data_IF_571604624338
#
_entry.id   IF_571604624338
#
_cell.length_a   1.000
_cell.length_b   1.000
_cell.length_c   1.000
_cell.angle_alpha   90.00
_cell.angle_beta   90.00
_cell.angle_gamma   90.00
#
_symmetry.space_group_name_H-M   'P 1'
#
loop_
_entity.id
_entity.type
_entity.pdbx_description
1 polymer ?
#
# COMPACT_ATOMS: atom_id res chain seq x y z
N UNK A 1 0.77 18.98 5.98
CA UNK A 1 2.23 18.31 5.82
C UNK A 1 1.46 17.00 5.77
N UNK A 2 1.24 16.44 5.23
CA UNK A 2 0.14 14.76 5.29
C UNK A 2 0.69 14.19 4.08
N UNK A 3 1.88 13.52 3.59
CA UNK A 3 1.94 12.77 2.47
C UNK A 3 3.66 12.66 1.82
N UNK A 4 4.18 12.37 3.15
CA UNK A 4 5.72 11.85 2.67
C UNK A 4 5.24 10.20 2.62
N UNK A 5 4.97 9.76 1.47
CA UNK A 5 4.29 8.03 1.35
C UNK A 5 5.96 7.91 0.80
N UNK A 6 6.38 7.32 1.93
CA UNK A 6 7.37 6.57 1.48
C UNK A 6 7.74 4.89 1.44
N UNK A 7 7.73 4.59 0.24
CA UNK A 7 7.66 2.98 -0.19
C UNK A 7 9.45 3.02 0.14
N UNK A 8 9.77 2.10 0.63
CA UNK A 8 10.89 1.41 1.48
C UNK A 8 11.24 0.57 0.76
N UNK A 9 11.59 0.59 -0.88
CA UNK A 9 12.33 -0.51 -1.42
C UNK A 9 13.44 -0.54 -0.88
N UNK A 10 14.15 -0.80 -0.22
CA UNK A 10 15.65 -1.03 0.05
C UNK A 10 15.88 -2.25 -0.47
N UNK A 11 17.19 -2.16 -0.47
CA UNK A 11 17.84 -3.87 -1.03
C UNK A 11 17.89 -4.68 -0.16
N UNK A 12 17.50 -4.45 1.09
CA UNK A 12 17.77 -5.15 2.70
C UNK A 12 15.95 -5.64 2.79
N UNK A 13 15.22 -4.96 1.79
CA UNK A 13 13.59 -5.73 1.80
C UNK A 13 14.11 -6.70 1.48
N UNK A 14 13.77 -8.39 1.80
CA UNK A 14 14.67 -9.75 2.10
C UNK A 14 13.15 -10.03 0.37
N UNK A 15 13.51 -9.78 -0.59
CA UNK A 15 13.54 -10.06 -2.04
C UNK A 15 13.81 -11.45 -1.66
N UNK A 16 14.44 -12.28 -0.86
CA UNK A 16 14.50 -13.56 -0.58
C UNK A 16 13.11 -14.79 -0.85
N UNK A 17 11.60 -14.34 -0.97
CA UNK A 17 11.11 -14.88 -1.18
C UNK A 17 10.68 -14.50 -2.46
N UNK A 18 11.35 -13.69 -3.35
CA UNK A 18 10.64 -13.37 -4.82
C UNK A 18 11.21 -14.18 -5.39
N UNK A 19 12.55 -14.83 -5.06
CA UNK A 19 13.50 -15.38 -6.04
C UNK A 19 13.92 -16.84 -5.26
N UNK A 20 12.88 -17.53 -5.21
CA UNK A 20 12.86 -18.97 -4.46
C UNK A 20 13.96 -19.90 -5.67
N UNK A 21 14.39 -19.20 -6.99
CA UNK A 21 14.97 -20.04 -8.34
C UNK A 21 16.66 -18.99 -8.45
N UNK A 22 17.13 -18.68 -7.43
CA UNK A 22 18.63 -17.86 -7.96
C UNK A 22 19.40 -18.20 -6.82
N UNK A 23 19.85 -19.47 -7.10
CA UNK A 23 21.47 -20.05 -6.92
C UNK A 23 22.74 -19.10 -7.58
N UNK A 24 23.42 -18.19 -6.52
CA UNK A 24 24.57 -17.30 -7.23
C UNK A 24 24.99 -17.44 -8.91
N UNK A 25 24.67 -15.83 -8.95
CA UNK A 25 25.27 -15.81 -10.14
C UNK A 25 25.54 -14.37 -9.75
N UNK A 26 27.55 -14.11 -10.18
CA UNK A 26 28.15 -12.80 -10.29
C UNK A 26 27.21 -11.86 -11.01
N UNK A 27 27.77 -10.68 -10.90
CA UNK A 27 27.10 -9.44 -11.17
C UNK A 27 26.82 -9.59 -12.95
N UNK A 28 25.35 -9.76 -12.83
CA UNK A 28 24.91 -9.49 -14.26
C UNK A 28 25.47 -8.52 -14.79
N UNK A 29 25.40 -8.50 -16.12
CA UNK A 29 25.77 -7.38 -17.64
C UNK A 29 25.07 -6.29 -18.00
N UNK A 30 23.44 -6.88 -17.08
CA UNK A 30 22.48 -6.36 -17.10
C UNK A 30 21.97 -5.96 -15.98
N UNK A 31 20.96 -5.06 -15.51
CA UNK A 31 20.51 -4.40 -14.57
C UNK A 31 19.00 -4.89 -14.36
N UNK A 32 19.04 -5.49 -13.39
CA UNK A 32 17.69 -6.59 -13.05
C UNK A 32 16.66 -5.39 -12.95
N UNK A 33 16.19 -5.43 -13.85
CA UNK A 33 14.77 -4.28 -13.90
C UNK A 33 13.22 -5.00 -13.04
N UNK A 34 12.95 -4.08 -12.02
CA UNK A 34 11.70 -4.47 -11.39
C UNK A 34 10.68 -3.89 -11.88
N UNK A 35 9.09 -4.48 -12.45
CA UNK A 35 8.63 -3.95 -12.93
C UNK A 35 7.09 -3.41 -12.04
N UNK A 36 7.00 -2.03 -12.37
CA UNK A 36 6.13 -1.70 -11.08
C UNK A 36 4.85 -0.93 -11.96
N UNK A 37 3.71 -1.92 -11.64
CA UNK A 37 2.31 -1.25 -12.13
C UNK A 37 1.74 -0.62 -10.81
N UNK A 38 1.20 1.06 -10.89
CA UNK A 38 0.68 1.67 -9.93
C UNK A 38 -0.37 1.93 -10.35
N UNK A 39 -1.20 1.43 -9.19
CA UNK A 39 -2.80 1.86 -9.30
C UNK A 39 -2.99 3.16 -8.78
N UNK A 40 -3.68 3.99 -8.71
CA UNK A 40 -3.61 5.17 -8.28
C UNK A 40 -5.74 5.55 -8.57
N UNK A 41 -5.83 6.53 -7.55
CA UNK A 41 -7.20 7.14 -8.37
C UNK A 41 -6.55 8.06 -8.73
N UNK A 42 -7.04 8.38 -9.92
CA UNK A 42 -6.78 9.57 -10.79
C UNK A 42 -7.49 9.97 -11.63
N UNK A 43 -7.52 11.53 -11.85
CA UNK A 43 -8.71 12.35 -12.82
C UNK A 43 -7.96 12.58 -13.79
N UNK A 44 -7.51 11.95 -15.32
CA UNK A 44 -7.32 13.18 -16.58
C UNK A 44 -8.94 13.89 -16.71
N UNK A 45 -8.84 15.04 -16.55
CA UNK A 45 -9.53 16.40 -17.28
C UNK A 45 -9.26 17.86 -16.83
N UNK A 46 -9.65 18.48 -18.20
CA UNK A 46 -9.63 19.79 -17.69
C UNK A 46 -10.97 20.51 -17.73
N UNK A 47 -10.69 21.32 -16.66
CA UNK A 47 -11.58 22.27 -16.35
C UNK A 47 -13.37 22.06 -16.53
N UNK A 48 -13.58 21.73 -15.30
CA UNK A 48 -14.99 22.16 -14.96
C UNK A 48 -16.12 21.08 -14.26
N UNK A 49 -15.53 21.45 -12.71
CA UNK A 49 -16.30 21.27 -11.89
C UNK A 49 -15.66 21.53 -10.09
N UNK A 50 -15.67 22.26 -9.35
CA UNK A 50 -14.98 23.10 -8.17
C UNK A 50 -15.73 22.00 -6.97
N UNK A 51 -16.51 20.87 -7.32
CA UNK A 51 -16.87 19.90 -5.76
C UNK A 51 -16.97 17.90 -6.12
N UNK A 52 -16.27 17.22 -6.32
CA UNK A 52 -16.73 15.75 -6.69
C UNK A 52 -17.82 15.93 -5.65
N UNK A 53 -18.32 14.76 -5.80
CA UNK A 53 -19.30 14.32 -4.64
C UNK A 53 -18.40 13.62 -3.99
N UNK A 54 -19.09 13.02 -3.23
CA UNK A 54 -18.13 11.77 -2.09
C UNK A 54 -18.65 10.35 -2.97
N UNK A 55 -17.47 10.08 -3.66
CA UNK A 55 -18.22 9.22 -5.09
C UNK A 55 -16.61 8.95 -5.41
N UNK A 56 -16.92 7.88 -6.26
CA UNK A 56 -15.73 7.17 -7.32
C UNK A 56 -15.99 7.99 -8.70
N UNK A 57 -14.47 8.17 -9.20
CA UNK A 57 -14.73 8.96 -10.56
C UNK A 57 -13.36 8.43 -11.59
N UNK A 58 -14.00 7.54 -12.58
CA UNK A 58 -12.76 7.60 -13.51
C UNK A 58 -12.50 9.04 -14.24
N UNK A 59 -11.56 9.78 -13.80
CA UNK A 59 -11.23 10.57 -14.66
C UNK A 59 -12.44 11.80 -14.34
N UNK A 60 -13.63 11.66 -13.80
CA UNK A 60 -14.44 12.34 -14.06
C UNK A 60 -14.56 13.58 -13.31
N UNK A 61 -13.75 13.98 -12.22
CA UNK A 61 -13.53 14.72 -11.30
C UNK A 61 -12.38 15.28 -10.82
N UNK A 62 -11.51 16.56 -10.36
CA UNK A 62 -10.73 16.86 -9.86
C UNK A 62 -10.41 16.69 -8.86
N UNK A 63 -9.55 15.46 -8.33
CA UNK A 63 -9.23 15.20 -7.33
C UNK A 63 -8.10 16.28 -6.13
N UNK A 64 -8.31 16.40 -4.90
CA UNK A 64 -7.63 17.44 -4.32
C UNK A 64 -5.73 16.75 -4.41
N UNK A 65 -5.12 17.71 -4.10
CA UNK A 65 -3.68 17.88 -4.29
C UNK A 65 -3.10 16.21 -3.40
N UNK A 66 -4.03 16.04 -2.33
CA UNK A 66 -3.20 15.04 -2.13
C UNK A 66 -3.12 13.84 -2.70
N UNK A 67 -4.07 13.41 -3.48
CA UNK A 67 -4.05 12.19 -4.28
C UNK A 67 -2.83 12.59 -5.24
N UNK A 68 -2.52 13.68 -6.21
CA UNK A 68 -1.48 14.23 -7.09
C UNK A 68 -0.40 13.77 -6.09
N UNK A 69 -0.22 14.48 -5.09
CA UNK A 69 0.86 14.00 -4.40
C UNK A 69 1.47 12.60 -4.18
N UNK A 70 0.23 11.84 -4.18
CA UNK A 70 0.99 10.14 -4.79
C UNK A 70 1.39 9.86 -5.92
N UNK A 71 0.99 10.26 -6.57
CA UNK A 71 1.26 9.64 -7.76
C UNK A 71 3.02 10.43 -8.28
N UNK A 72 3.18 11.28 -7.75
CA UNK A 72 4.34 12.54 -8.05
C UNK A 72 5.38 12.07 -6.81
N UNK A 73 5.32 11.49 -5.64
CA UNK A 73 6.09 10.57 -4.78
C UNK A 73 6.52 9.09 -5.33
N UNK A 74 5.16 8.73 -5.99
CA UNK A 74 5.62 7.68 -6.62
C UNK A 74 6.58 7.54 -8.28
N UNK A 75 6.45 8.33 -8.37
CA UNK A 75 7.48 8.86 -9.77
C UNK A 75 8.44 9.05 -9.22
N UNK A 76 8.88 9.98 -8.18
CA UNK A 76 10.02 10.70 -7.66
C UNK A 76 11.05 9.42 -7.08
N UNK A 77 10.29 8.27 -6.43
CA UNK A 77 10.67 7.55 -5.82
C UNK A 77 11.64 6.80 -6.60
N UNK A 78 10.71 6.21 -8.15
CA UNK A 78 11.49 5.55 -8.83
C UNK A 78 12.79 6.36 -9.36
N UNK A 79 12.86 7.32 -10.20
CA UNK A 79 13.78 8.00 -10.32
C UNK A 79 14.56 8.62 -9.15
N UNK A 80 14.48 8.64 -8.36
CA UNK A 80 15.45 8.91 -7.19
C UNK A 80 16.04 7.41 -6.56
N UNK A 81 15.38 6.44 -6.83
CA UNK A 81 15.90 5.27 -6.39
C UNK A 81 17.08 4.27 -7.38
N UNK A 82 16.61 4.71 -8.71
CA UNK A 82 17.50 4.55 -10.04
C UNK A 82 18.45 5.56 -10.22
N UNK A 83 18.62 6.57 -9.58
CA UNK A 83 19.95 7.37 -10.16
C UNK A 83 20.86 7.41 -8.61
N UNK A 84 20.15 7.02 -7.48
CA UNK A 84 20.69 6.52 -6.02
C UNK A 84 20.89 7.47 -5.48
N UNK A 85 19.81 8.58 -5.29
CA UNK A 85 19.40 10.28 -5.02
C UNK A 85 18.88 10.15 -3.94
N UNK A 86 19.65 10.30 -3.09
CA UNK A 86 19.54 10.30 -1.35
C UNK A 86 18.65 11.83 -0.62
N UNK A 87 17.99 12.40 -1.83
CA UNK A 87 17.88 13.78 -1.21
C UNK A 87 16.20 13.36 -0.20
N UNK A 88 15.27 12.97 -0.52
CA UNK A 88 14.00 12.82 0.24
C UNK A 88 14.45 11.30 1.12
N UNK A 89 15.05 10.43 0.56
CA UNK A 89 15.45 9.45 1.40
C UNK A 89 16.95 8.33 0.95
N UNK A 90 17.30 9.04 2.15
CA UNK A 90 19.11 8.82 2.59
C UNK A 90 19.22 7.42 2.42
N UNK A 91 18.21 6.47 2.48
CA UNK A 91 18.77 4.89 2.56
C UNK A 91 19.15 5.02 0.66
N UNK A 92 18.30 5.29 0.01
CA UNK A 92 18.76 5.70 -1.61
C UNK A 92 20.20 5.46 -2.47
N UNK A 93 20.80 6.37 -1.07
CA UNK A 93 22.25 6.94 -1.16
C UNK A 93 23.23 6.57 -0.38
N UNK A 94 22.87 5.12 0.62
CA UNK A 94 23.41 4.18 0.72
C UNK A 94 24.36 3.99 0.17
N UNK A 95 25.63 2.64 0.85
CA UNK A 95 26.49 1.78 0.21
C UNK A 95 26.09 0.89 -0.04
N UNK A 96 24.96 0.24 0.29
CA UNK A 96 24.20 -0.94 -0.09
C UNK A 96 22.91 -0.35 -0.88
N UNK A 97 22.64 0.33 -1.37
CA UNK A 97 21.71 1.15 -2.76
C UNK A 97 22.87 1.16 -3.85
N UNK A 98 24.25 1.75 -3.33
CA UNK A 98 25.22 1.73 -4.98
C UNK A 98 25.75 0.27 -5.39
N UNK A 99 25.60 -0.60 -4.20
CA UNK A 99 25.90 -1.98 -4.83
C UNK A 99 24.93 -2.79 -5.50
N UNK A 100 23.63 -2.14 -5.07
CA UNK A 100 22.35 -3.05 -5.53
C UNK A 100 22.64 -2.94 -7.54
N UNK A 101 22.24 -4.15 -8.29
CA UNK A 101 22.20 -3.84 -9.39
C UNK A 101 20.72 -3.38 -9.93
N UNK A 102 19.94 -3.58 -9.31
CA UNK A 102 18.32 -3.57 -9.27
C UNK A 102 18.24 -2.01 -9.90
N UNK A 103 17.16 -1.66 -10.65
CA UNK A 103 16.54 -0.48 -11.29
C UNK A 103 14.49 -1.20 -10.89
N UNK A 104 13.99 -0.09 -11.13
CA UNK A 104 12.74 0.21 -11.17
C UNK A 104 12.41 0.33 -12.14
N UNK A 105 11.13 0.16 -12.94
CA UNK A 105 10.60 0.37 -14.43
C UNK A 105 8.88 0.63 -13.98
N UNK A 106 8.48 2.03 -14.05
CA UNK A 106 7.13 2.13 -13.92
C UNK A 106 6.37 1.54 -15.24
N UNK A 107 5.79 0.69 -15.09
CA UNK A 107 4.76 0.27 -16.27
C UNK A 107 3.79 1.37 -16.56
N UNK A 108 3.06 1.69 -15.91
CA UNK A 108 2.34 3.00 -15.90
C UNK A 108 1.48 3.32 -14.93
N UNK A 109 1.11 4.39 -14.71
CA UNK A 109 0.14 5.02 -13.66
C UNK A 109 -1.70 4.69 -14.37
N UNK A 110 -2.28 3.71 -13.66
CA UNK A 110 -3.75 3.24 -13.81
C UNK A 110 -4.56 3.90 -13.11
N UNK A 111 -5.45 4.50 -13.45
CA UNK A 111 -6.64 4.69 -12.81
C UNK A 111 -7.72 3.93 -12.46
N UNK A 112 -7.24 3.36 -11.39
CA UNK A 112 -8.57 2.29 -10.67
C UNK A 112 -9.94 2.81 -10.53
N UNK A 113 -10.01 4.30 -9.83
CA UNK A 113 -11.01 5.07 -9.46
C UNK A 113 -11.48 4.87 -8.08
N UNK A 114 -10.76 3.82 -7.43
CA UNK A 114 -10.98 3.47 -6.53
C UNK A 114 -11.89 2.37 -6.11
N UNK A 115 -12.50 1.97 -6.65
CA UNK A 115 -13.58 0.70 -6.78
C UNK A 115 -12.62 -0.75 -6.67
N UNK A 116 -13.28 -1.50 -6.19
CA UNK A 116 -12.65 -2.94 -6.40
C UNK A 116 -12.95 -3.83 -7.49
N UNK A 117 -14.01 -3.60 -8.18
CA UNK A 117 -14.53 -4.08 -9.52
C UNK A 117 -13.58 -3.48 -10.59
N UNK A 118 -13.25 -2.17 -10.94
CA UNK A 118 -12.66 -1.57 -11.75
C UNK A 118 -10.92 -1.62 -11.51
N UNK A 119 -10.60 -1.93 -10.43
CA UNK A 119 -9.18 -2.85 -9.93
C UNK A 119 -8.90 -3.94 -10.32
N UNK A 120 -10.39 -4.84 -10.20
CA UNK A 120 -9.78 -5.83 -10.62
C UNK A 120 -9.38 -6.29 -11.98
N UNK A 121 -10.42 -5.30 -12.93
CA UNK A 121 -10.71 -5.76 -14.12
C UNK A 121 -9.56 -5.10 -15.00
N UNK A 122 -8.77 -4.16 -14.36
CA UNK A 122 -7.26 -3.10 -14.49
C UNK A 122 -6.28 -4.03 -14.42
N UNK A 123 -6.62 -4.98 -13.43
CA UNK A 123 -5.43 -6.01 -13.47
C UNK A 123 -5.36 -7.33 -14.00
N UNK A 124 -6.52 -7.62 -14.11
CA UNK A 124 -7.21 -8.50 -15.50
C UNK A 124 -6.52 -8.31 -16.65
N UNK A 125 -6.31 -7.32 -17.22
CA UNK A 125 -6.13 -6.44 -17.67
C UNK A 125 -4.56 -6.36 -18.25
N UNK A 126 -3.72 -6.62 -17.68
CA UNK A 126 -2.33 -6.35 -17.23
C UNK A 126 -2.02 -7.92 -17.60
N UNK A 127 -2.96 -8.75 -17.14
CA UNK A 127 -2.70 -10.58 -17.41
C UNK A 127 -2.92 -10.77 -19.04
N UNK A 128 -3.56 -9.99 -19.80
CA UNK A 128 -3.46 -10.39 -21.39
C UNK A 128 -2.67 -10.37 -21.83
N UNK A 129 -1.26 -9.54 -21.01
CA UNK A 129 0.18 -9.21 -21.99
C UNK A 129 1.16 -10.47 -20.98
N UNK A 130 1.02 -11.93 -20.95
CA UNK A 130 2.29 -12.10 -19.84
C UNK A 130 3.67 -12.00 -20.38
N UNK A 131 3.72 -11.10 -21.45
CA UNK A 131 5.16 -10.71 -21.85
C UNK A 131 5.29 -9.33 -20.37
N UNK A 132 4.28 -8.90 -20.48
CA UNK A 132 4.60 -7.28 -19.86
C UNK A 132 3.83 -7.20 -18.51
N UNK A 133 3.98 -8.39 -17.89
CA UNK A 133 3.37 -8.65 -16.24
C UNK A 133 4.00 -7.65 -15.20
N UNK A 134 3.41 -6.71 -14.26
CA UNK A 134 4.29 -6.41 -13.00
C UNK A 134 4.73 -7.09 -12.12
N UNK A 135 6.29 -7.36 -11.71
CA UNK A 135 6.44 -7.92 -10.64
C UNK A 135 6.22 -7.32 -9.21
N UNK A 136 5.68 -6.30 -9.24
CA UNK A 136 4.72 -5.38 -8.21
C UNK A 136 3.70 -4.60 -8.15
N UNK A 137 2.81 -4.83 -7.76
CA UNK A 137 1.64 -4.02 -7.86
C UNK A 137 1.51 -2.94 -6.81
N UNK A 138 1.61 -1.52 -6.95
CA UNK A 138 1.61 -0.26 -5.46
C UNK A 138 -0.34 -0.17 -6.21
N UNK A 139 -0.92 0.15 -4.93
CA UNK A 139 -2.23 0.07 -5.30
C UNK A 139 -2.95 0.96 -3.72
N UNK A 140 -3.98 2.27 -3.86
CA UNK A 140 -4.79 2.54 -2.83
C UNK A 140 -6.19 1.67 -2.94
N UNK A 141 -5.93 0.55 -2.51
CA UNK A 141 -7.03 -0.37 -1.68
C UNK A 141 -8.13 0.60 -0.64
N UNK A 142 -8.96 1.18 -0.79
CA UNK A 142 -9.78 1.44 0.28
C UNK A 142 -10.36 -0.05 1.18
N UNK A 143 -10.60 0.09 2.59
CA UNK A 143 -11.03 -1.17 3.45
C UNK A 143 -11.94 -1.91 1.76
N UNK A 144 -12.86 -1.58 1.53
CA UNK A 144 -13.90 -2.54 0.60
C UNK A 144 -13.35 -2.96 -0.67
N UNK A 145 -12.45 -1.98 -1.35
CA UNK A 145 -11.21 -2.39 -2.37
C UNK A 145 -10.30 -3.56 -2.43
N UNK A 146 -9.86 -3.54 -1.09
CA UNK A 146 -8.63 -4.35 -0.23
C UNK A 146 -9.42 -5.79 -0.32
N UNK A 147 -10.29 -6.31 0.03
CA UNK A 147 -10.65 -7.65 0.03
C UNK A 147 -10.41 -8.64 -1.41
N UNK A 148 -10.62 -7.88 -2.35
CA UNK A 148 -10.75 -8.39 -3.78
C UNK A 148 -8.73 -8.71 -3.71
N UNK A 149 -8.09 -7.57 -3.71
CA UNK A 149 -6.60 -7.19 -4.12
C UNK A 149 -5.81 -8.16 -2.93
N UNK A 150 -6.39 -8.27 -1.55
CA UNK A 150 -5.70 -9.10 -0.81
C UNK A 150 -6.14 -10.60 -1.11
N UNK A 151 -7.29 -11.07 -1.67
CA UNK A 151 -7.07 -11.97 -2.34
C UNK A 151 -6.35 -12.47 -3.71
N UNK A 152 -6.10 -11.66 -4.08
CA UNK A 152 -5.19 -11.78 -5.42
C UNK A 152 -3.54 -12.00 -4.91
N UNK A 153 -3.54 -11.42 -3.80
CA UNK A 153 -2.26 -11.96 -3.13
C UNK A 153 -2.42 -13.41 -2.27
N UNK A 154 -3.45 -13.74 -1.93
CA UNK A 154 -3.68 -14.81 -1.50
C UNK A 154 -3.42 -16.15 -2.70
N UNK A 155 -3.65 -15.80 -3.69
CA UNK A 155 -3.59 -16.94 -4.63
C UNK A 155 -2.17 -16.38 -5.20
N UNK A 156 -1.11 -15.91 -4.41
CA UNK A 156 0.51 -15.83 -4.58
C UNK A 156 0.71 -14.74 -6.36
N UNK A 157 -0.55 -14.92 -6.70
CA UNK A 157 0.08 -14.24 -8.39
C UNK A 157 0.52 -13.34 -8.41
N UNK A 158 0.70 -12.04 -7.49
CA UNK A 158 1.30 -10.64 -7.40
C UNK A 158 1.61 -10.30 -6.03
N UNK A 159 2.78 -9.42 -6.64
CA UNK A 159 3.44 -8.77 -4.80
C UNK A 159 2.80 -7.65 -5.01
N UNK A 160 1.97 -7.29 -3.88
CA UNK A 160 0.81 -6.02 -3.64
C UNK A 160 1.20 -5.30 -2.52
N UNK A 161 1.66 -4.22 -2.69
CA UNK A 161 2.23 -2.80 -1.91
C UNK A 161 0.98 -2.13 -1.19
N UNK A 162 0.41 -1.92 -0.83
CA UNK A 162 -0.58 -1.31 -0.24
C UNK A 162 -0.26 0.35 0.44
N UNK A 163 -1.23 1.30 0.06
CA UNK A 163 -0.82 2.78 0.76
C UNK A 163 -1.74 3.05 1.59
N UNK A 164 -2.85 2.33 1.29
CA UNK A 164 -4.56 3.18 2.29
C UNK A 164 -5.06 1.83 3.09
N UNK A 165 -5.17 0.54 2.42
CA UNK A 165 -6.03 -0.13 3.88
C UNK A 165 -5.45 -0.31 4.84
N UNK A 166 -6.55 0.20 5.98
CA UNK A 166 -6.20 0.05 7.75
C UNK A 166 -6.78 -1.15 8.15
N UNK A 167 -7.45 -1.95 7.61
CA UNK A 167 -8.38 -3.36 7.74
C UNK A 167 -7.13 -4.25 8.23
N UNK A 168 -8.21 -4.70 9.49
CA UNK A 168 -7.24 -5.51 9.95
C UNK A 168 -6.90 -7.42 9.44
N UNK A 169 -8.05 -7.47 8.59
CA UNK A 169 -7.95 -8.57 7.65
C UNK A 169 -6.35 -8.72 6.72
N UNK A 170 -6.51 -7.87 6.19
CA UNK A 170 -5.01 -7.63 4.90
C UNK A 170 -3.83 -7.57 5.92
N UNK A 171 -3.73 -7.73 7.49
CA UNK A 171 -2.39 -8.13 8.36
C UNK A 171 -2.34 -10.04 8.30
N UNK A 172 -3.29 -10.71 7.79
CA UNK A 172 -3.13 -11.91 7.79
C UNK A 172 -1.82 -12.55 7.04
N UNK A 173 -0.59 -12.65 7.34
CA UNK A 173 0.37 -13.04 6.68
C UNK A 173 0.12 -14.43 6.30
N UNK A 174 -0.42 -15.34 7.11
CA UNK A 174 -0.41 -16.90 6.74
C UNK A 174 -1.82 -16.82 4.99
N UNK A 175 -2.49 -15.97 5.43
CA UNK A 175 -3.37 -15.80 4.50
C UNK A 175 -2.96 -15.34 2.96
N UNK A 176 -2.34 -14.15 3.41
CA UNK A 176 -1.58 -13.04 2.50
C UNK A 176 -0.43 -13.23 2.66
N UNK A 177 0.69 -14.08 1.81
CA UNK A 177 2.16 -13.92 2.19
C UNK A 177 2.44 -13.06 1.33
N UNK A 178 2.41 -12.15 0.01
CA UNK A 178 2.72 -11.45 -0.79
C UNK A 178 2.52 -10.41 -0.68
N UNK A 179 1.47 -9.97 0.50
CA UNK A 179 0.56 -8.45 0.85
C UNK A 179 1.29 -7.90 1.56
N UNK A 180 1.72 -6.07 1.45
CA UNK A 180 2.19 -5.53 2.08
C UNK A 180 1.57 -4.14 2.53
N UNK A 181 1.72 -3.50 3.33
CA UNK A 181 0.84 -2.26 3.84
C UNK A 181 1.70 -0.88 3.91
N UNK A 182 1.64 0.29 3.97
CA UNK A 182 2.38 1.17 4.46
C UNK A 182 1.67 1.72 5.74
N UNK A 183 0.70 1.52 5.82
CA UNK A 183 -0.33 2.45 6.73
C UNK A 183 -0.49 1.06 8.02
N UNK A 184 -0.78 1.57 9.37
CA UNK A 184 -1.10 1.11 10.31
C UNK A 184 -2.04 0.14 10.31
N UNK A 185 -2.12 -0.87 10.79
CA UNK A 185 -3.54 -1.78 11.33
C UNK A 185 -4.74 -0.91 12.13
N UNK A 186 -5.93 -0.53 11.50
CA UNK A 186 -7.25 -0.39 12.77
C UNK A 186 -6.97 -1.47 14.02
N UNK A 187 -6.01 -2.42 14.32
CA UNK A 187 -5.67 -3.28 15.57
C UNK A 187 -5.23 -2.32 16.49
N UNK A 188 -3.35 -2.09 15.79
CA UNK A 188 -2.54 -1.25 16.31
C UNK A 188 -2.87 0.10 16.78
N UNK A 189 -3.93 1.07 15.90
CA UNK A 189 -4.67 2.53 16.24
C UNK A 189 -5.49 2.06 17.28
N UNK A 190 -6.36 0.79 17.70
CA UNK A 190 -7.15 0.66 18.46
C UNK A 190 -6.68 0.33 19.50
N UNK A 191 -5.72 -0.69 20.11
CA UNK A 191 -5.09 -0.84 20.98
C UNK A 191 -4.38 0.59 21.71
N UNK A 192 -3.60 1.33 21.07
CA UNK A 192 -3.21 2.53 21.35
C UNK A 192 -4.27 3.34 22.37
N UNK A 193 -5.39 3.20 21.37
CA UNK A 193 -6.44 4.45 21.80
C UNK A 193 -7.18 3.83 23.32
N UNK A 194 -7.21 2.27 22.82
CA UNK A 194 -7.91 1.46 24.42
C UNK A 194 -6.64 1.85 25.73
N UNK A 195 -5.58 1.38 25.36
CA UNK A 195 -4.34 2.04 26.08
C UNK A 195 -4.21 2.94 26.86
N UNK A 196 -4.56 4.10 26.08
CA UNK A 196 -4.39 5.86 26.36
C UNK A 196 -5.37 5.79 27.19
N UNK A 197 -6.98 5.84 26.82
CA UNK A 197 -8.01 5.62 27.70
C UNK A 197 -8.23 4.71 28.85
N UNK A 198 -7.53 3.70 28.99
CA UNK A 198 -7.38 2.85 30.23
C UNK A 198 -6.43 3.48 30.98
N UNK A 199 -5.24 4.37 31.04
CA UNK A 199 -4.06 4.32 31.56
C UNK A 199 -3.73 5.58 32.22
N UNK A 200 -4.06 6.82 30.76
CA UNK A 200 -3.82 7.77 30.70
C UNK A 200 -5.08 8.21 31.24
N UNK A 201 -6.14 8.46 30.77
CA UNK A 201 -7.78 8.32 31.28
C UNK A 201 -8.52 8.26 32.37
N UNK A 202 -8.05 7.03 32.31
CA UNK A 202 -8.89 5.61 33.46
C UNK A 202 -10.31 6.31 33.23
N UNK A 203 -10.13 6.00 32.00
CA UNK A 203 -12.16 6.15 31.48
C UNK A 203 -12.81 4.57 32.17
N UNK A 204 -13.93 5.13 32.59
CA UNK A 204 -14.71 3.69 32.91
C UNK A 204 -15.64 3.28 31.47
N UNK A 205 -15.90 4.55 30.63
CA UNK A 205 -16.64 4.33 29.81
C UNK A 205 -16.01 5.34 28.28
N UNK A 206 -16.26 4.14 27.15
CA UNK A 206 -16.04 5.15 25.70
C UNK A 206 -17.15 4.81 25.00
N UNK A 207 -17.92 5.85 24.03
CA UNK A 207 -19.01 5.83 22.87
C UNK A 207 -18.03 6.05 21.90
N UNK A 208 -17.81 5.59 20.20
CA UNK A 208 -17.71 5.13 19.28
C UNK A 208 -18.38 5.67 18.12
N UNK A 209 -17.98 6.70 17.45
CA UNK A 209 -19.14 6.96 16.57
C UNK A 209 -18.33 6.83 14.88
N UNK A 210 -19.04 5.74 14.32
CA UNK A 210 -18.31 5.19 13.23
C UNK A 210 -19.37 5.46 11.58
N UNK A 211 -18.64 5.57 11.08
CA UNK A 211 -19.20 5.33 9.44
C UNK A 211 -19.75 3.74 9.24
N UNK A 212 -21.16 3.91 8.78
CA UNK A 212 -21.58 2.77 8.28
C UNK A 212 -20.76 1.47 6.95
N UNK A 213 -19.52 1.27 7.30
CA UNK A 213 -19.17 1.15 6.03
C UNK A 213 -18.06 -0.15 6.51
N UNK A 214 -17.50 -0.86 6.08
CA UNK A 214 -16.24 -1.66 6.32
C UNK A 214 -15.20 -1.42 7.15
N UNK A 215 -14.72 0.30 6.77
CA UNK A 215 -13.64 0.58 7.67
C UNK A 215 -14.64 0.92 9.18
N UNK A 216 -15.91 1.51 9.52
CA UNK A 216 -16.12 1.89 10.68
C UNK A 216 -16.23 0.74 11.37
N UNK A 217 -17.04 -0.60 10.75
CA UNK A 217 -17.72 -1.69 11.16
C UNK A 217 -15.93 -2.68 11.58
N UNK A 218 -14.86 -2.71 10.82
CA UNK A 218 -13.48 -3.23 11.19
C UNK A 218 -12.90 -2.35 12.56
N UNK A 219 -12.95 -0.94 12.14
CA UNK A 219 -12.59 -0.62 13.69
C UNK A 219 -13.34 -0.42 14.88
N UNK A 220 -14.51 -0.59 15.20
CA UNK A 220 -15.85 -0.75 15.66
C UNK A 220 -15.03 -1.98 16.60
N UNK A 221 -14.67 -3.20 15.80
CA UNK A 221 -14.50 -4.77 15.75
C UNK A 221 -12.83 -4.65 16.99
N UNK A 222 -12.38 -3.79 16.30
CA UNK A 222 -11.11 -3.79 16.50
C UNK A 222 -10.78 -3.24 17.92
N UNK A 223 -11.53 -1.75 18.42
CA UNK A 223 -11.76 -1.59 19.60
C UNK A 223 -12.45 -2.04 20.96
N UNK A 224 -13.38 -3.40 20.06
CA UNK A 224 -14.06 -4.06 21.34
C UNK A 224 -13.64 -5.23 21.40
N UNK A 225 -12.66 -5.75 21.02
CA UNK A 225 -11.72 -6.55 21.29
C UNK A 225 -10.80 -6.00 21.97
N UNK A 226 -9.80 -4.67 21.65
CA UNK A 226 -8.66 -4.66 22.79
C UNK A 226 -9.15 -3.80 23.85
N UNK A 227 -10.60 -3.04 24.21
CA UNK A 227 -10.65 -2.28 24.68
C UNK A 227 -11.53 -3.06 26.05
N UNK A 228 -12.48 -3.91 25.83
CA UNK A 228 -13.12 -4.92 26.66
C UNK A 228 -12.05 -6.45 26.56
N UNK A 229 -11.58 -6.76 25.89
CA UNK A 229 -10.81 -8.15 25.94
C UNK A 229 -9.69 -7.93 26.35
N UNK A 230 -9.06 -8.51 27.41
CA UNK A 230 -7.41 -7.90 27.99
C UNK A 230 -5.89 -9.02 27.15
N UNK A 231 -6.85 -8.28 25.60
CA UNK A 231 -5.97 -8.91 24.78
C UNK A 231 -4.27 -8.46 24.55
N UNK A 232 -3.33 -8.69 24.46
CA UNK A 232 -1.91 -8.82 24.65
C UNK A 232 -1.90 -8.40 23.05
N UNK A 233 -1.28 -6.88 22.32
CA UNK A 233 -0.68 -6.84 20.88
C UNK A 233 0.91 -7.05 20.99
N UNK A 234 1.25 -7.83 20.25
CA UNK A 234 2.85 -8.46 19.72
C UNK A 234 3.16 -7.33 18.91
N UNK A 235 3.69 -5.96 19.11
CA UNK A 235 4.09 -4.92 18.51
C UNK A 235 5.10 -5.07 17.70
N UNK A 236 5.87 -6.74 17.14
CA UNK A 236 6.57 -7.05 16.49
C UNK A 236 6.42 -7.65 15.43
N UNK A 237 4.92 -8.20 15.29
CA UNK A 237 4.45 -8.52 14.23
C UNK A 237 4.50 -7.31 13.35
N UNK A 238 4.46 -6.23 13.22
CA UNK A 238 4.16 -5.53 11.97
C UNK A 238 5.87 -5.33 11.33
#
# INVERSE_FOLDING_TARGET
>A
PRGLFLLLLTCSLNIRDLSAAETTRGPSEHPHVISIAMLQRWSEFGVASSECPTGLHRGACLLDSEWHSVALSGLLAVEHFNQRNGQYVPAFDSSAAHACDKRLALMGLIDIGGQAISTLQDIASLQRDPANLPDVIVSPTGSDGSVGMVSLAGLQVYNIISYWPSSPEASLSERYPRFMRTIPSDDAVAFAICSFWEHEMQSEAAAIISSNDAKGERYKQALQRYCLEDVYMDLRSF
#
